data_IF_572231858051
#
_entry.id   IF_572231858051
#
_cell.length_a   1.000
_cell.length_b   1.000
_cell.length_c   1.000
_cell.angle_alpha   90.00
_cell.angle_beta   90.00
_cell.angle_gamma   90.00
#
_symmetry.space_group_name_H-M   'P 1'
#
loop_
_entity.id
_entity.type
_entity.pdbx_description
1 polymer ?
#
# COMPACT_ATOMS: atom_id res chain seq x y z
N UNK A 1 -38.56 26.06 -33.34
CA UNK A 1 -39.60 25.81 -34.80
C UNK A 1 -38.99 24.34 -35.40
N UNK A 2 -40.06 23.85 -35.98
CA UNK A 2 -39.61 22.23 -36.12
C UNK A 2 -39.13 22.13 -37.49
N UNK A 3 -38.41 21.06 -37.67
CA UNK A 3 -38.32 20.73 -39.35
C UNK A 3 -36.91 20.08 -39.32
N UNK A 4 -36.84 18.54 -40.02
CA UNK A 4 -37.81 17.63 -41.07
C UNK A 4 -37.67 15.98 -40.41
N UNK A 5 -38.41 15.21 -41.30
CA UNK A 5 -39.06 13.86 -40.78
C UNK A 5 -38.35 13.34 -42.10
N UNK A 6 -37.80 11.88 -41.86
CA UNK A 6 -38.03 10.24 -42.80
C UNK A 6 -37.86 9.16 -41.97
N UNK A 7 -39.08 8.56 -41.50
CA UNK A 7 -39.16 7.18 -42.48
C UNK A 7 -38.84 5.58 -42.42
N UNK A 8 -38.88 4.80 -42.23
CA UNK A 8 -40.26 4.32 -41.62
C UNK A 8 -40.00 2.16 -41.88
N UNK A 9 -40.20 1.57 -40.99
CA UNK A 9 -40.52 0.37 -41.21
C UNK A 9 -40.13 -0.56 -40.04
N UNK A 10 -41.37 -0.89 -39.18
CA UNK A 10 -42.66 -1.79 -39.08
C UNK A 10 -42.00 -3.36 -38.75
N UNK A 11 -42.49 -3.88 -37.82
CA UNK A 11 -43.06 -5.10 -37.38
C UNK A 11 -43.40 -5.64 -36.01
N UNK A 12 -44.77 -5.91 -36.32
CA UNK A 12 -45.25 -5.55 -34.47
C UNK A 12 -45.70 -7.48 -34.28
N UNK A 13 -45.68 -7.57 -32.71
CA UNK A 13 -46.52 -8.26 -31.64
C UNK A 13 -46.62 -9.71 -31.83
N UNK A 14 -46.48 -10.18 -30.65
CA UNK A 14 -48.15 -11.31 -30.29
C UNK A 14 -47.30 -12.73 -29.43
N UNK A 15 -47.04 -12.88 -28.40
CA UNK A 15 -48.19 -13.63 -27.65
C UNK A 15 -48.08 -15.01 -27.53
N UNK A 16 -47.66 -15.41 -25.77
CA UNK A 16 -48.11 -16.52 -25.58
C UNK A 16 -47.10 -17.67 -24.69
N UNK A 17 -47.22 -18.36 -23.85
CA UNK A 17 -47.67 -18.37 -22.16
C UNK A 17 -46.93 -19.42 -21.44
N UNK A 18 -47.01 -19.19 -20.03
CA UNK A 18 -46.31 -19.45 -19.25
C UNK A 18 -47.79 -20.94 -19.27
N UNK A 19 -47.24 -22.29 -19.50
CA UNK A 19 -47.68 -23.33 -19.10
C UNK A 19 -47.17 -24.29 -19.23
N UNK A 20 -45.65 -24.55 -19.03
CA UNK A 20 -45.15 -25.32 -19.26
C UNK A 20 -43.57 -25.70 -18.20
N UNK A 21 -44.26 -24.81 -16.65
CA UNK A 21 -43.46 -25.40 -15.80
C UNK A 21 -44.31 -26.66 -15.47
N UNK A 22 -43.35 -27.84 -14.59
CA UNK A 22 -43.94 -28.56 -13.40
C UNK A 22 -44.16 -30.35 -14.43
N UNK A 23 -42.98 -30.67 -14.75
CA UNK A 23 -42.55 -31.80 -14.49
C UNK A 23 -41.20 -32.70 -14.99
N UNK A 24 -40.41 -32.69 -14.30
CA UNK A 24 -39.08 -33.26 -14.75
C UNK A 24 -38.63 -33.71 -13.44
N UNK A 25 -38.98 -34.04 -12.26
CA UNK A 25 -38.59 -35.04 -11.03
C UNK A 25 -39.58 -36.49 -11.09
N UNK A 26 -38.89 -37.49 -11.48
CA UNK A 26 -39.38 -38.87 -11.04
C UNK A 26 -38.73 -39.77 -12.09
N UNK A 27 -37.82 -40.44 -11.60
CA UNK A 27 -36.37 -41.23 -12.14
C UNK A 27 -37.07 -42.60 -12.80
N UNK A 28 -36.57 -43.08 -13.84
CA UNK A 28 -34.70 -43.68 -13.10
C UNK A 28 -33.60 -43.84 -14.43
N UNK A 29 -32.47 -44.38 -14.47
CA UNK A 29 -31.13 -44.53 -15.11
C UNK A 29 -31.72 -45.72 -16.29
N UNK A 30 -30.88 -45.11 -17.32
CA UNK A 30 -30.47 -46.28 -18.36
C UNK A 30 -28.92 -45.72 -18.66
N UNK A 31 -27.73 -47.22 -19.04
CA UNK A 31 -26.88 -46.61 -19.49
C UNK A 31 -26.74 -47.05 -20.45
N UNK A 32 -25.29 -46.40 -21.30
CA UNK A 32 -24.77 -46.66 -22.55
C UNK A 32 -23.45 -46.07 -23.02
N UNK A 33 -22.47 -47.01 -23.87
CA UNK A 33 -21.08 -47.23 -23.30
C UNK A 33 -20.34 -46.39 -23.75
N UNK A 34 -19.00 -46.57 -23.42
CA UNK A 34 -17.95 -45.96 -23.08
C UNK A 34 -17.06 -45.37 -24.84
N UNK A 35 -17.11 -44.23 -25.14
CA UNK A 35 -16.00 -43.87 -26.06
C UNK A 35 -14.43 -43.15 -25.26
N UNK A 36 -13.28 -44.15 -25.88
CA UNK A 36 -12.19 -44.00 -25.47
C UNK A 36 -11.27 -42.31 -25.10
N UNK A 37 -11.69 -42.03 -23.92
CA UNK A 37 -10.51 -41.05 -23.58
C UNK A 37 -8.86 -40.93 -23.88
N UNK A 38 -8.50 -40.02 -24.81
CA UNK A 38 -6.78 -39.38 -25.48
C UNK A 38 -6.37 -38.24 -23.84
N UNK A 39 -5.75 -39.23 -23.41
CA UNK A 39 -5.02 -39.14 -21.97
C UNK A 39 -3.77 -37.88 -22.95
N UNK A 40 -4.30 -36.38 -22.52
CA UNK A 40 -2.91 -35.31 -22.85
C UNK A 40 -1.91 -35.77 -21.54
N UNK A 41 -0.86 -35.58 -22.34
CA UNK A 41 0.10 -35.95 -20.71
C UNK A 41 0.47 -34.97 -20.03
N UNK A 42 0.19 -35.17 -18.13
CA UNK A 42 0.20 -34.55 -17.24
C UNK A 42 1.43 -33.73 -17.40
N UNK A 43 1.33 -32.48 -17.19
CA UNK A 43 2.27 -31.44 -16.63
C UNK A 43 3.41 -32.12 -15.60
N UNK A 44 4.23 -32.17 -15.33
CA UNK A 44 5.27 -32.45 -14.68
C UNK A 44 5.91 -30.83 -13.95
N UNK A 45 4.92 -31.09 -12.76
CA UNK A 45 5.30 -30.04 -12.07
C UNK A 45 6.56 -30.29 -11.31
N UNK A 46 7.96 -29.52 -11.71
CA UNK A 46 9.17 -29.80 -11.34
C UNK A 46 9.09 -29.37 -10.20
N UNK A 47 8.98 -29.89 -8.72
CA UNK A 47 9.10 -29.85 -7.51
C UNK A 47 10.62 -29.81 -7.30
N UNK A 48 11.53 -28.81 -6.88
CA UNK A 48 12.56 -28.83 -6.18
C UNK A 48 13.10 -30.11 -5.75
N UNK A 49 14.47 -30.39 -5.53
CA UNK A 49 14.78 -31.32 -4.62
C UNK A 49 14.30 -31.30 -3.45
N UNK A 50 14.64 -30.26 -2.50
CA UNK A 50 14.44 -29.31 -1.53
C UNK A 50 12.98 -29.86 -0.72
N UNK A 51 11.78 -30.38 -1.48
CA UNK A 51 10.51 -30.71 -1.51
C UNK A 51 10.46 -32.15 -0.58
N UNK A 52 11.51 -33.21 -1.20
CA UNK A 52 11.35 -34.26 -0.52
C UNK A 52 12.14 -35.11 0.41
N UNK A 53 12.60 -34.41 1.47
CA UNK A 53 12.85 -34.49 2.55
C UNK A 53 12.28 -34.13 3.79
N UNK A 54 10.88 -33.99 3.73
CA UNK A 54 10.72 -33.62 5.18
C UNK A 54 8.92 -33.79 5.36
N UNK A 55 8.97 -34.83 6.28
CA UNK A 55 7.54 -35.65 6.78
C UNK A 55 7.42 -33.99 7.54
N UNK A 56 5.55 -34.06 7.57
CA UNK A 56 5.07 -33.56 8.12
C UNK A 56 5.23 -33.24 9.59
N UNK A 57 5.92 -32.22 9.94
CA UNK A 57 6.00 -31.70 11.60
C UNK A 57 4.90 -30.56 11.38
N UNK A 58 4.38 -31.36 12.44
CA UNK A 58 3.01 -29.67 12.80
C UNK A 58 3.62 -28.29 13.40
N UNK A 59 2.99 -27.37 11.74
CA UNK A 59 3.43 -26.61 11.59
C UNK A 59 3.56 -25.49 13.05
N UNK A 60 4.82 -24.95 13.87
CA UNK A 60 4.19 -23.76 14.44
C UNK A 60 3.86 -22.69 14.30
N UNK A 61 2.99 -22.04 15.26
CA UNK A 61 2.58 -20.97 14.92
C UNK A 61 3.19 -20.25 14.59
N UNK A 62 3.12 -18.87 13.33
CA UNK A 62 4.40 -17.70 13.41
C UNK A 62 4.75 -16.75 14.38
N UNK A 63 3.57 -16.12 15.17
CA UNK A 63 4.12 -15.46 16.59
C UNK A 63 4.71 -16.22 17.76
N UNK A 64 4.80 -17.74 17.83
CA UNK A 64 5.50 -18.30 18.42
C UNK A 64 7.29 -18.51 18.03
N UNK A 65 7.14 -18.57 16.19
CA UNK A 65 8.28 -18.72 15.62
C UNK A 65 9.13 -17.45 15.76
N UNK A 66 8.15 -16.15 15.68
CA UNK A 66 8.70 -14.85 15.65
C UNK A 66 9.46 -14.32 17.19
N UNK A 67 8.60 -14.76 18.11
CA UNK A 67 9.05 -14.64 19.53
C UNK A 67 10.57 -15.31 19.65
N UNK A 68 10.57 -16.63 19.67
CA UNK A 68 11.59 -17.41 19.51
C UNK A 68 13.21 -16.78 18.56
N UNK A 69 12.72 -16.67 17.52
CA UNK A 69 13.30 -15.93 16.55
C UNK A 69 13.87 -14.36 17.21
N UNK A 70 13.45 -13.65 17.77
CA UNK A 70 13.84 -12.62 18.04
C UNK A 70 14.47 -12.58 19.72
N UNK A 71 14.31 -13.43 20.55
CA UNK A 71 14.93 -13.46 21.71
C UNK A 71 16.30 -14.60 20.87
N UNK A 72 16.41 -15.28 19.82
CA UNK A 72 17.58 -15.59 19.65
C UNK A 72 18.77 -14.52 18.68
N UNK A 73 17.87 -13.49 18.34
CA UNK A 73 18.65 -13.20 17.63
C UNK A 73 19.15 -11.97 18.74
N UNK A 74 18.34 -11.09 19.36
CA UNK A 74 18.87 -10.52 20.71
C UNK A 74 19.45 -10.60 21.29
N UNK A 75 20.14 -12.01 21.66
CA UNK A 75 20.89 -12.61 22.66
C UNK A 75 22.66 -12.51 22.30
N UNK A 76 22.48 -12.78 20.74
CA UNK A 76 23.41 -12.63 19.81
C UNK A 76 23.93 -11.84 19.02
N UNK A 77 23.29 -10.54 18.85
CA UNK A 77 23.71 -10.09 17.92
C UNK A 77 22.32 -8.71 18.17
N UNK A 78 22.91 -7.95 19.57
CA UNK A 78 22.43 -6.60 19.60
C UNK A 78 22.85 -5.26 18.59
N UNK A 79 24.02 -5.56 18.35
CA UNK A 79 24.44 -4.43 17.60
C UNK A 79 24.02 -4.44 16.11
N UNK A 80 23.54 -5.15 15.49
CA UNK A 80 22.82 -5.82 14.11
C UNK A 80 21.34 -4.66 13.90
N UNK A 81 20.90 -4.83 15.02
CA UNK A 81 19.64 -4.16 15.05
C UNK A 81 19.69 -2.59 15.14
N UNK A 82 20.94 -1.73 15.08
CA UNK A 82 20.69 -0.23 15.70
C UNK A 82 21.08 0.37 14.38
N UNK A 83 21.99 -0.51 13.07
CA UNK A 83 22.29 0.22 12.17
C UNK A 83 21.55 -0.45 10.43
N UNK A 84 20.16 -0.18 11.33
CA UNK A 84 19.26 -0.80 9.89
C UNK A 84 18.66 0.35 8.84
N UNK A 85 19.51 0.31 7.58
CA UNK A 85 19.62 0.39 5.80
C UNK A 85 20.58 0.60 5.14
N UNK A 86 21.47 -0.84 5.42
CA UNK A 86 22.45 -1.21 4.15
C UNK A 86 21.50 -1.99 4.30
N UNK A 87 22.08 -2.98 2.78
CA UNK A 87 22.33 -4.05 2.05
C UNK A 87 22.18 -5.33 2.58
N UNK A 88 23.73 -4.78 3.18
CA UNK A 88 24.56 -5.96 4.13
C UNK A 88 23.95 -6.36 4.88
N UNK A 89 23.56 -5.58 6.06
CA UNK A 89 22.52 -6.13 7.15
C UNK A 89 21.00 -5.90 7.01
N UNK A 90 20.55 -6.39 5.85
CA UNK A 90 19.26 -6.62 5.36
C UNK A 90 19.92 -8.43 5.03
N UNK A 91 20.99 -8.68 4.31
CA UNK A 91 21.57 -9.69 3.86
C UNK A 91 22.25 -10.83 5.32
N UNK A 92 22.40 -9.81 6.11
CA UNK A 92 23.28 -10.31 6.96
C UNK A 92 22.47 -10.86 8.32
N UNK A 93 21.10 -10.21 8.47
CA UNK A 93 19.92 -10.62 9.44
C UNK A 93 19.08 -11.88 8.68
N UNK A 94 18.94 -11.72 7.55
CA UNK A 94 18.00 -12.41 6.70
C UNK A 94 19.20 -14.07 6.70
N UNK A 95 20.45 -14.01 6.45
CA UNK A 95 21.41 -15.60 6.86
C UNK A 95 20.88 -16.05 8.06
N UNK A 96 20.92 -15.25 9.56
CA UNK A 96 20.98 -15.70 10.39
C UNK A 96 19.48 -16.41 11.09
N UNK A 97 18.64 -15.33 10.79
CA UNK A 97 17.03 -16.13 10.38
C UNK A 97 17.00 -17.41 9.59
N UNK A 98 17.81 -17.55 8.97
CA UNK A 98 17.80 -18.79 7.89
C UNK A 98 18.31 -19.42 8.93
N UNK A 99 19.48 -19.49 8.89
CA UNK A 99 20.64 -20.79 10.01
C UNK A 99 19.56 -21.31 11.25
N UNK A 100 18.57 -20.02 12.19
CA UNK A 100 17.96 -20.66 13.27
C UNK A 100 16.85 -21.34 12.68
N UNK A 101 15.94 -21.13 11.65
CA UNK A 101 14.98 -21.82 10.96
C UNK A 101 15.30 -23.45 10.54
N UNK A 102 16.82 -23.47 9.77
CA UNK A 102 17.67 -24.95 9.24
C UNK A 102 17.80 -25.54 11.03
N UNK A 103 18.37 -25.13 11.54
CA UNK A 103 19.12 -25.98 12.49
C UNK A 103 18.22 -26.21 13.76
N UNK A 104 16.93 -25.40 14.03
CA UNK A 104 15.66 -25.93 14.81
C UNK A 104 14.87 -26.47 14.57
N UNK A 105 14.66 -27.03 12.61
CA UNK A 105 13.77 -27.20 12.12
C UNK A 105 12.62 -27.28 12.56
N UNK A 106 12.24 -25.57 12.32
CA UNK A 106 11.20 -24.57 11.96
C UNK A 106 10.34 -24.57 11.22
N UNK A 107 8.87 -24.76 10.90
CA UNK A 107 8.11 -24.66 9.88
C UNK A 107 6.66 -24.33 10.13
N UNK A 108 6.19 -23.23 9.93
CA UNK A 108 4.76 -22.79 9.47
C UNK A 108 4.25 -23.52 8.62
N UNK A 109 2.97 -23.81 8.94
CA UNK A 109 1.80 -24.27 7.99
C UNK A 109 1.73 -23.21 6.75
N UNK A 110 1.94 -23.53 5.79
CA UNK A 110 1.63 -22.74 4.46
C UNK A 110 2.50 -22.02 4.21
N UNK A 111 3.86 -22.03 4.63
CA UNK A 111 5.16 -21.19 4.18
C UNK A 111 6.19 -22.09 3.85
N UNK A 112 6.54 -21.49 2.72
CA UNK A 112 8.08 -22.33 2.36
C UNK A 112 9.08 -21.31 3.43
N UNK A 113 10.64 -21.82 3.53
CA UNK A 113 11.09 -21.67 4.73
C UNK A 113 11.60 -20.13 3.77
N UNK A 114 11.81 -20.25 2.79
CA UNK A 114 12.06 -18.98 2.11
C UNK A 114 10.72 -17.51 2.40
N UNK A 115 9.62 -18.04 2.37
CA UNK A 115 8.80 -16.67 2.97
C UNK A 115 8.61 -16.76 3.85
N UNK A 116 9.02 -17.91 5.49
CA UNK A 116 9.13 -17.70 6.82
C UNK A 116 10.60 -16.74 6.79
N UNK A 117 11.90 -17.08 6.63
CA UNK A 117 12.94 -16.14 6.70
C UNK A 117 12.38 -14.82 5.97
N UNK A 118 11.84 -14.53 5.31
CA UNK A 118 11.03 -13.04 4.66
C UNK A 118 10.44 -12.59 5.48
N UNK A 119 9.41 -13.06 6.18
CA UNK A 119 8.20 -12.65 6.40
C UNK A 119 9.25 -12.35 8.20
N UNK A 120 9.59 -13.30 8.34
CA UNK A 120 10.27 -13.19 10.49
C UNK A 120 10.99 -11.74 9.64
N UNK A 121 12.00 -11.64 8.79
CA UNK A 121 13.00 -10.58 8.56
C UNK A 121 11.55 -9.25 8.58
N UNK A 122 10.90 -9.42 7.95
CA UNK A 122 9.77 -8.13 7.55
C UNK A 122 9.71 -7.47 9.07
N UNK A 123 9.01 -8.66 10.19
CA UNK A 123 8.56 -8.48 11.46
C UNK A 123 9.57 -7.72 12.26
N UNK A 124 11.01 -8.51 12.10
CA UNK A 124 12.07 -8.03 13.61
C UNK A 124 12.45 -6.92 13.06
N UNK A 125 12.71 -6.38 11.60
CA UNK A 125 13.35 -5.20 11.18
C UNK A 125 12.93 -4.02 10.43
N UNK A 126 11.10 -4.37 9.77
CA UNK A 126 11.04 -3.56 8.66
C UNK A 126 9.32 -3.14 9.69
N UNK A 127 8.54 -2.92 8.77
CA UNK A 127 7.42 -2.45 9.87
C UNK A 127 6.36 -3.10 8.98
N UNK A 128 6.39 -4.78 9.36
CA UNK A 128 5.44 -5.84 9.84
C UNK A 128 4.94 -5.88 8.49
N UNK A 129 3.46 -5.82 8.43
CA UNK A 129 2.41 -5.89 6.66
C UNK A 129 2.24 -4.29 6.26
N UNK A 130 2.96 -3.15 7.06
CA UNK A 130 2.89 -2.04 6.60
C UNK A 130 3.69 -1.83 5.30
N UNK A 131 4.93 -2.55 5.77
CA UNK A 131 5.80 -1.68 4.92
C UNK A 131 5.52 -2.21 3.42
N UNK A 132 4.44 -2.96 2.92
CA UNK A 132 4.31 -3.21 1.64
C UNK A 132 3.49 -1.53 1.01
N UNK A 133 2.63 -1.04 1.82
CA UNK A 133 1.81 -0.17 1.88
C UNK A 133 2.70 1.24 1.82
N UNK A 134 3.42 1.07 2.91
CA UNK A 134 4.36 2.62 3.45
C UNK A 134 5.16 2.75 1.90
N UNK A 135 5.60 1.93 1.15
CA UNK A 135 6.47 2.08 -0.01
C UNK A 135 5.77 1.45 -1.01
N UNK A 136 4.38 1.28 -1.43
CA UNK A 136 3.36 1.04 -2.21
C UNK A 136 3.18 2.10 -3.29
N UNK A 137 2.96 2.13 -4.86
CA UNK A 137 2.80 2.92 -5.44
C UNK A 137 1.42 3.76 -5.17
N UNK A 138 0.79 4.39 -5.18
CA UNK A 138 -0.05 5.46 -5.22
C UNK A 138 -0.96 5.65 -3.61
N UNK A 139 -0.10 4.73 -2.50
CA UNK A 139 -0.64 4.78 -1.38
C UNK A 139 -0.23 6.66 -0.47
N UNK A 140 -1.14 6.99 -0.08
CA UNK A 140 -1.19 8.66 -0.03
C UNK A 140 -1.51 8.98 1.25
N UNK A 141 -2.35 7.66 2.48
CA UNK A 141 -2.68 8.10 3.52
C UNK A 141 -2.90 6.51 4.35
N UNK A 142 -2.67 6.06 5.49
CA UNK A 142 -2.68 5.02 6.44
C UNK A 142 -2.93 5.60 7.70
N UNK A 143 -4.17 4.94 7.37
CA UNK A 143 -4.62 5.06 8.98
C UNK A 143 -4.95 4.21 9.85
N UNK A 144 -4.98 4.06 11.19
CA UNK A 144 -5.14 3.36 12.04
C UNK A 144 -5.51 3.39 12.74
N UNK A 145 -6.56 2.92 13.50
CA UNK A 145 -7.83 3.33 14.28
C UNK A 145 -7.88 2.69 15.15
N UNK A 146 -7.34 1.29 15.13
CA UNK A 146 -6.66 0.92 16.47
C UNK A 146 -5.76 -0.43 15.78
N UNK A 147 -5.03 -1.07 16.62
CA UNK A 147 -4.27 -2.34 16.28
C UNK A 147 -4.70 -3.63 15.83
N UNK A 148 -5.77 -3.43 15.44
CA UNK A 148 -7.24 -4.56 14.55
C UNK A 148 -7.99 -3.43 13.40
N UNK A 149 -8.01 -2.20 13.32
CA UNK A 149 -8.72 -1.39 12.26
C UNK A 149 -7.57 -0.57 11.57
N UNK A 150 -7.18 -0.83 9.95
CA UNK A 150 -6.35 -0.29 9.57
C UNK A 150 -7.18 0.01 8.02
N UNK A 151 -7.09 1.45 7.49
CA UNK A 151 -7.62 1.72 6.37
C UNK A 151 -6.27 2.60 5.46
N UNK A 152 -6.77 2.04 4.30
CA UNK A 152 -5.58 2.93 3.15
C UNK A 152 -5.95 3.40 2.30
N UNK A 153 -5.38 5.00 2.26
CA UNK A 153 -6.33 5.79 1.13
C UNK A 153 -5.49 5.92 -0.55
N UNK A 154 -5.87 5.61 -1.30
CA UNK A 154 -4.84 5.60 -2.53
C UNK A 154 -5.22 6.90 -2.92
N UNK A 155 -4.20 7.13 -4.15
CA UNK A 155 -4.56 8.27 -4.76
C UNK A 155 -5.49 7.77 -6.27
N UNK A 156 -6.26 9.10 -6.25
CA UNK A 156 -8.15 9.11 -6.83
C UNK A 156 -8.90 9.41 -5.17
N UNK A 157 -9.13 9.11 -4.72
CA UNK A 157 -9.73 8.70 -3.37
C UNK A 157 -10.42 7.69 -3.06
N UNK A 158 -9.56 6.44 -3.37
CA UNK A 158 -10.34 5.55 -2.81
C UNK A 158 -9.74 4.97 -1.74
N UNK A 159 -10.83 4.42 -0.67
CA UNK A 159 -10.42 4.28 0.54
C UNK A 159 -10.43 2.13 0.79
N UNK A 160 -9.62 2.06 1.57
CA UNK A 160 -9.65 0.21 1.71
C UNK A 160 -9.22 0.10 2.89
N UNK A 161 -10.37 -0.71 3.65
CA UNK A 161 -10.24 -1.36 4.73
C UNK A 161 -9.52 -2.30 4.55
N UNK A 162 -8.44 -2.83 5.59
CA UNK A 162 -7.43 -4.02 5.05
C UNK A 162 -8.09 -5.25 6.22
N UNK A 163 -8.31 -6.14 5.84
CA UNK A 163 -8.05 -7.57 6.72
C UNK A 163 -6.75 -7.85 7.47
N UNK A 164 -6.06 -7.69 6.88
CA UNK A 164 -4.41 -7.72 7.75
C UNK A 164 -4.47 -6.80 8.78
N UNK A 165 -3.89 -7.14 10.11
CA UNK A 165 -3.98 -6.07 11.21
C UNK A 165 -2.69 -6.56 12.22
N UNK A 166 -2.39 -5.46 13.22
CA UNK A 166 -1.31 -6.33 13.96
C UNK A 166 -1.66 -7.44 15.30
N UNK A 167 -0.64 -7.87 16.03
CA UNK A 167 -1.39 -9.20 16.65
C UNK A 167 -1.94 -8.90 17.89
N UNK A 168 -1.52 -7.72 18.36
CA UNK A 168 -1.76 -7.27 19.45
C UNK A 168 -1.47 -6.06 19.53
N UNK A 169 -2.28 -4.99 20.58
CA UNK A 169 -1.88 -3.48 21.19
C UNK A 169 -0.29 -3.37 21.12
N UNK A 170 0.01 -4.32 21.77
CA UNK A 170 1.76 -4.35 22.22
C UNK A 170 2.49 -3.98 20.94
N UNK A 171 2.02 -5.05 19.98
CA UNK A 171 2.89 -5.28 18.59
C UNK A 171 2.77 -3.99 17.96
N UNK A 172 1.50 -3.59 17.76
CA UNK A 172 1.33 -2.19 17.17
C UNK A 172 2.39 -0.73 17.77
N UNK A 173 2.36 -1.09 19.16
CA UNK A 173 3.38 0.06 19.32
C UNK A 173 4.49 0.23 19.32
N UNK A 174 5.16 -1.38 19.28
CA UNK A 174 6.38 -1.65 18.77
C UNK A 174 6.55 -1.05 17.68
N UNK A 175 5.94 -2.02 16.60
CA UNK A 175 6.25 -1.68 15.15
C UNK A 175 6.26 0.28 15.13
N UNK A 176 5.13 1.16 15.82
CA UNK A 176 5.16 2.41 15.40
C UNK A 176 6.74 2.80 16.24
N UNK A 177 6.63 2.38 17.22
CA UNK A 177 8.19 2.76 17.56
C UNK A 177 9.27 2.18 16.91
N UNK A 178 9.52 1.58 15.99
CA UNK A 178 10.45 1.61 15.02
C UNK A 178 10.25 2.07 14.40
N UNK A 179 9.72 2.95 13.32
CA UNK A 179 9.16 3.63 12.54
C UNK A 179 9.58 4.93 13.30
N UNK A 180 9.31 5.47 14.25
CA UNK A 180 9.79 6.64 14.81
C UNK A 180 11.11 6.78 15.34
N UNK A 181 12.04 5.57 15.63
CA UNK A 181 13.43 5.73 15.88
C UNK A 181 14.00 5.88 14.80
N UNK A 182 13.45 5.92 13.21
CA UNK A 182 14.38 6.42 12.13
C UNK A 182 13.92 8.17 11.86
N UNK A 183 13.48 8.49 12.84
CA UNK A 183 13.50 10.29 12.87
C UNK A 183 13.79 10.23 14.48
N UNK A 184 14.76 9.69 15.12
CA UNK A 184 14.87 9.75 16.58
C UNK A 184 13.85 10.24 17.53
N UNK A 185 12.47 10.00 17.19
CA UNK A 185 11.31 10.51 17.84
C UNK A 185 11.38 9.45 18.83
N UNK A 186 11.00 9.57 20.21
CA UNK A 186 10.67 8.28 20.99
C UNK A 186 9.15 8.61 21.42
N UNK A 187 8.50 7.68 21.34
CA UNK A 187 7.18 6.75 21.75
C UNK A 187 7.30 6.49 22.86
N UNK A 188 6.72 6.86 24.32
CA UNK A 188 6.69 6.01 25.45
C UNK A 188 5.67 6.59 26.69
N UNK A 189 5.72 6.37 27.52
CA UNK A 189 4.53 6.84 28.60
C UNK A 189 4.57 8.17 29.49
N UNK A 190 5.76 8.59 28.61
CA UNK A 190 5.87 10.11 29.17
C UNK A 190 5.40 10.81 27.97
N UNK A 191 6.00 10.48 26.63
CA UNK A 191 5.33 10.85 25.57
C UNK A 191 4.37 10.10 24.37
N UNK A 192 3.25 9.78 24.87
CA UNK A 192 2.05 9.20 24.53
C UNK A 192 1.77 10.11 23.37
N UNK A 193 1.68 11.15 22.57
CA UNK A 193 1.47 11.60 21.43
C UNK A 193 3.22 12.10 21.03
N UNK A 194 2.78 12.08 19.78
CA UNK A 194 4.06 12.07 18.92
C UNK A 194 3.63 12.27 17.46
N UNK A 195 4.53 13.36 16.85
CA UNK A 195 4.39 13.51 15.20
C UNK A 195 5.82 13.57 14.74
N UNK A 196 6.04 12.61 13.74
CA UNK A 196 7.74 12.25 13.45
C UNK A 196 7.79 12.02 11.78
N UNK A 197 8.91 11.91 11.44
CA UNK A 197 8.88 11.78 9.88
C UNK A 197 9.78 10.23 9.32
N UNK A 198 9.15 9.52 8.56
CA UNK A 198 9.66 8.10 8.38
C UNK A 198 11.21 8.05 7.08
N UNK A 199 10.56 8.83 6.27
CA UNK A 199 11.65 8.73 5.72
C UNK A 199 10.58 10.66 4.79
N UNK A 200 11.77 10.99 3.95
CA UNK A 200 11.75 12.70 3.20
C UNK A 200 10.50 12.84 2.70
N UNK A 201 9.54 12.21 2.49
CA UNK A 201 7.86 12.39 2.28
C UNK A 201 7.08 11.63 3.12
N UNK A 202 7.35 11.00 4.11
CA UNK A 202 6.61 9.62 5.29
C UNK A 202 6.39 10.67 6.11
N UNK A 203 5.46 10.92 6.78
CA UNK A 203 4.66 11.88 8.47
C UNK A 203 4.38 10.88 8.53
N UNK A 204 4.40 10.66 10.34
CA UNK A 204 3.67 9.72 10.81
C UNK A 204 3.27 10.86 12.08
N UNK A 205 2.07 10.81 12.36
CA UNK A 205 0.92 11.38 14.01
C UNK A 205 0.87 9.70 14.62
N UNK A 206 0.82 9.79 16.17
CA UNK A 206 0.80 8.83 16.89
C UNK A 206 -0.06 9.12 18.29
N UNK A 207 -0.83 8.35 18.71
CA UNK A 207 -1.43 8.59 19.85
C UNK A 207 -1.33 7.63 20.52
N UNK A 208 -0.96 6.79 21.60
CA UNK A 208 -0.65 5.54 21.97
C UNK A 208 -1.67 5.76 23.69
N UNK A 209 -1.82 4.61 24.31
CA UNK A 209 -2.53 4.28 25.37
C UNK A 209 -0.69 5.01 26.47
N UNK A 210 -1.62 5.97 27.46
CA UNK A 210 -2.96 5.97 28.02
C UNK A 210 -4.12 7.01 27.35
N UNK A 211 -3.53 7.56 26.40
CA UNK A 211 -4.46 8.44 25.32
C UNK A 211 -5.73 7.66 24.50
N UNK A 212 -4.92 6.94 24.33
CA UNK A 212 -6.56 5.98 23.75
C UNK A 212 -6.61 4.61 24.88
N UNK A 213 -7.75 3.53 24.62
CA UNK A 213 -7.74 3.01 26.08
C UNK A 213 -6.94 1.32 25.07
N UNK A 214 -6.86 0.29 26.24
CA UNK A 214 -6.01 -0.08 26.40
C UNK A 214 -5.92 -1.40 25.20
N UNK A 215 -7.28 -1.47 25.25
CA UNK A 215 -7.66 -2.32 24.00
C UNK A 215 -7.40 -2.15 22.54
N UNK A 216 -7.22 -0.63 22.57
CA UNK A 216 -6.99 -0.09 21.40
C UNK A 216 -5.88 0.01 20.74
N UNK A 217 -4.64 -0.04 22.13
CA UNK A 217 -3.51 0.49 21.47
C UNK A 217 -2.83 1.45 21.06
N UNK A 218 -3.06 1.80 19.93
CA UNK A 218 -2.48 3.33 19.43
C UNK A 218 -3.56 3.56 18.05
N UNK A 219 -3.85 5.08 17.91
CA UNK A 219 -4.33 5.28 17.22
C UNK A 219 -3.38 5.94 16.16
N UNK A 220 -2.82 6.13 14.91
CA UNK A 220 -2.06 6.57 13.97
C UNK A 220 -2.46 6.98 12.72
N UNK A 221 -1.77 8.26 12.05
CA UNK A 221 -1.94 8.56 10.65
C UNK A 221 -0.62 8.17 10.00
N UNK A 222 -0.40 7.65 8.99
CA UNK A 222 1.03 7.93 8.05
C UNK A 222 0.38 8.66 7.01
N UNK A 223 1.00 9.64 6.85
CA UNK A 223 0.60 10.48 5.32
C UNK A 223 1.89 10.55 4.36
N UNK A 224 1.93 9.75 3.40
CA UNK A 224 2.75 9.65 2.12
C UNK A 224 2.47 10.94 0.93
N UNK A 225 3.73 11.83 0.79
CA UNK A 225 3.62 12.52 -0.52
C UNK A 225 4.66 12.39 -1.26
N UNK A 226 3.46 11.68 -1.84
CA UNK A 226 4.11 11.32 -3.18
C UNK A 226 4.40 12.74 -4.06
N UNK A 227 5.58 12.87 -4.96
CA UNK A 227 5.61 13.94 -5.94
C UNK A 227 4.28 13.70 -7.15
N UNK A 228 3.80 14.53 -7.40
CA UNK A 228 2.45 14.67 -8.43
C UNK A 228 2.86 14.73 -9.57
N UNK A 229 3.18 14.59 -10.99
CA UNK A 229 3.47 15.21 -12.11
C UNK A 229 2.15 14.99 -13.03
N UNK A 230 1.32 16.03 -12.53
CA UNK A 230 0.22 16.22 -12.95
C UNK A 230 0.38 17.40 -14.22
N UNK A 231 -0.54 16.55 -15.56
CA UNK A 231 -0.10 17.77 -16.88
C UNK A 231 -1.56 18.70 -16.87
N UNK A 232 -1.80 19.46 -17.61
CA UNK A 232 -2.87 20.39 -17.31
C UNK A 232 -3.81 19.69 -18.39
N UNK A 233 -3.70 18.84 -19.00
CA UNK A 233 -4.78 17.78 -19.61
C UNK A 233 -5.61 17.41 -18.10
N UNK A 234 -4.91 16.89 -17.20
CA UNK A 234 -5.18 16.01 -16.08
C UNK A 234 -6.22 16.61 -15.35
N UNK A 235 -5.92 17.85 -15.21
CA UNK A 235 -6.80 18.85 -14.53
C UNK A 235 -8.20 18.92 -15.35
N UNK A 236 -7.89 19.30 -17.03
CA UNK A 236 -9.26 19.24 -17.69
C UNK A 236 -10.33 18.12 -17.65
N UNK A 237 -9.23 17.34 -17.84
CA UNK A 237 -10.49 15.94 -17.45
C UNK A 237 -10.84 15.38 -16.64
N UNK A 238 -10.26 16.05 -15.28
CA UNK A 238 -10.90 15.93 -14.03
C UNK A 238 -11.82 16.45 -13.71
N UNK A 239 -12.07 17.52 -14.73
CA UNK A 239 -13.31 18.68 -14.17
C UNK A 239 -12.77 19.75 -13.32
N UNK A 240 -11.39 19.48 -12.98
CA UNK A 240 -10.75 20.95 -11.57
C UNK A 240 -10.91 22.33 -12.27
N UNK A 241 -10.70 22.47 -13.54
CA UNK A 241 -10.67 23.89 -13.85
C UNK A 241 -10.62 23.87 -15.26
N UNK A 242 -11.33 24.27 -15.96
CA UNK A 242 -10.84 24.75 -17.73
C UNK A 242 -9.45 25.18 -18.14
N UNK A 243 -9.32 25.01 -19.30
CA UNK A 243 -8.16 24.88 -19.97
C UNK A 243 -7.88 26.45 -20.08
N UNK A 244 -8.81 27.73 -20.18
CA UNK A 244 -8.47 28.79 -19.99
C UNK A 244 -8.69 29.48 -18.48
N UNK A 245 -9.00 29.04 -17.67
CA UNK A 245 -8.71 29.32 -16.15
C UNK A 245 -7.28 29.14 -15.62
N UNK A 246 -6.79 27.75 -16.27
CA UNK A 246 -5.26 27.55 -16.03
C UNK A 246 -4.50 28.58 -16.67
N UNK A 247 -4.71 28.97 -17.92
CA UNK A 247 -3.95 29.94 -18.97
C UNK A 247 -3.92 31.17 -18.14
N UNK A 248 -5.05 31.33 -17.68
CA UNK A 248 -5.19 32.69 -17.23
C UNK A 248 -4.36 32.92 -15.73
N UNK A 249 -4.75 31.75 -14.79
CA UNK A 249 -3.28 31.62 -13.75
C UNK A 249 -1.81 31.59 -13.96
N UNK A 250 -1.44 30.71 -14.93
CA UNK A 250 -0.16 30.69 -15.21
C UNK A 250 0.68 31.97 -15.91
N UNK A 251 -0.31 32.72 -16.98
CA UNK A 251 0.28 33.95 -17.22
C UNK A 251 -0.03 35.11 -16.20
N UNK A 252 -0.51 34.73 -14.75
CA UNK A 252 -0.52 35.36 -14.12
C UNK A 252 0.70 35.61 -13.05
N UNK A 253 1.05 34.07 -12.87
CA UNK A 253 2.43 34.13 -12.19
C UNK A 253 3.72 34.10 -12.92
N UNK A 254 3.06 34.04 -14.53
CA UNK A 254 4.50 34.48 -15.33
C UNK A 254 4.37 35.65 -15.17
N UNK A 255 3.54 36.34 -15.42
CA UNK A 255 4.31 37.83 -14.92
C UNK A 255 4.52 38.62 -13.58
N UNK A 256 4.22 37.88 -12.44
CA UNK A 256 4.87 38.14 -11.10
C UNK A 256 3.82 38.45 -10.14
N UNK A 257 2.50 37.93 -10.57
CA UNK A 257 0.78 38.37 -9.98
C UNK A 257 1.04 37.70 -9.31
N UNK A 258 0.96 38.01 -7.61
CA UNK A 258 0.94 37.08 -6.44
C UNK A 258 -0.81 36.13 -7.06
N UNK A 259 -0.78 35.13 -6.33
CA UNK A 259 -1.85 34.38 -6.88
C UNK A 259 -1.26 33.07 -5.45
N UNK A 260 -2.84 33.06 -4.90
CA UNK A 260 -3.16 32.40 -3.43
C UNK A 260 -3.95 30.93 -3.83
N UNK A 261 -3.60 29.85 -3.62
CA UNK A 261 -5.07 28.81 -3.88
C UNK A 261 -5.35 28.20 -2.37
N UNK A 262 -6.76 28.81 -2.30
CA UNK A 262 -7.34 28.24 -1.08
C UNK A 262 -8.47 27.17 -1.03
N UNK A 263 -9.13 26.69 0.04
CA UNK A 263 -9.68 25.47 -0.46
C UNK A 263 -9.59 24.66 1.06
N UNK A 264 -10.22 23.54 1.53
CA UNK A 264 -10.36 22.90 2.39
C UNK A 264 -8.97 21.50 2.66
N UNK A 265 -9.32 21.19 3.30
CA UNK A 265 -7.94 19.68 3.78
C UNK A 265 -7.90 18.98 2.70
N UNK A 266 -7.11 18.49 1.69
CA UNK A 266 -7.10 17.32 0.83
C UNK A 266 -8.07 18.00 -0.63
N UNK A 267 -8.16 19.07 -0.72
CA UNK A 267 -9.03 19.84 -1.84
C UNK A 267 -8.14 19.60 -3.29
N UNK A 268 -6.99 19.17 -3.61
CA UNK A 268 -6.23 19.26 -4.40
C UNK A 268 -5.22 20.73 -4.90
N UNK A 269 -4.98 22.23 -3.33
CA UNK A 269 -4.56 22.41 -3.37
C UNK A 269 -3.21 23.11 -3.93
N UNK A 270 -2.22 21.69 -3.11
CA UNK A 270 -0.74 21.67 -3.54
C UNK A 270 -0.37 21.38 -4.87
N UNK A 271 -1.41 20.31 -5.41
CA UNK A 271 -1.89 19.64 -6.83
C UNK A 271 -1.39 21.05 -7.64
N UNK A 272 -2.79 21.62 -7.65
CA UNK A 272 -2.62 22.97 -8.46
C UNK A 272 -1.26 24.10 -8.24
N UNK A 273 -1.18 24.27 -7.01
CA UNK A 273 -0.11 25.00 -7.10
C UNK A 273 1.04 24.55 -7.58
N UNK A 274 1.55 23.01 -7.51
CA UNK A 274 2.29 22.69 -8.38
C UNK A 274 2.46 22.81 -9.67
N UNK A 275 1.44 22.27 -10.33
CA UNK A 275 1.35 22.20 -11.45
C UNK A 275 1.91 23.72 -12.39
N UNK A 276 0.75 24.68 -11.15
CA UNK A 276 1.14 26.44 -12.24
C UNK A 276 2.66 26.70 -12.11
N UNK A 277 2.89 26.53 -11.03
CA UNK A 277 4.65 26.67 -10.91
C UNK A 277 5.79 25.80 -12.05
N UNK A 278 5.07 25.33 -12.49
CA UNK A 278 5.69 24.20 -13.50
C UNK A 278 5.52 25.07 -14.40
N UNK A 279 4.80 25.77 -14.77
CA UNK A 279 4.82 27.04 -16.16
C UNK A 279 5.87 28.08 -16.07
N UNK A 280 6.18 28.38 -15.00
CA UNK A 280 6.86 29.59 -15.10
C UNK A 280 8.41 29.09 -15.77
N UNK A 281 9.43 30.21 -16.28
CA UNK A 281 9.99 30.02 -17.59
C UNK A 281 11.60 29.81 -16.93
N UNK A 282 12.29 28.89 -17.15
CA UNK A 282 13.71 28.44 -16.01
C UNK A 282 14.22 29.64 -16.39
N UNK A 283 14.68 30.73 -16.60
CA UNK A 283 15.27 31.75 -16.37
C UNK A 283 14.39 32.43 -15.24
N UNK A 284 13.30 32.11 -14.53
CA UNK A 284 13.33 32.60 -13.22
C UNK A 284 13.63 31.68 -12.00
N UNK A 285 14.30 32.01 -11.18
CA UNK A 285 14.51 31.66 -10.42
C UNK A 285 13.25 30.68 -8.74
N UNK A 286 12.68 29.87 -8.28
CA UNK A 286 12.14 29.36 -7.47
C UNK A 286 12.64 29.34 -6.57
N UNK A 287 11.73 29.61 -4.90
CA UNK A 287 12.35 29.43 -3.91
C UNK A 287 11.21 28.72 -3.31
N UNK A 288 10.73 27.79 -2.87
CA UNK A 288 9.61 27.06 -1.79
C UNK A 288 10.06 27.18 -0.83
N UNK A 289 9.13 27.30 0.14
CA UNK A 289 9.31 27.42 2.07
C UNK A 289 8.22 26.25 2.11
N UNK A 290 8.47 25.15 2.98
CA UNK A 290 7.60 24.30 2.69
C UNK A 290 7.34 23.49 4.57
N UNK A 291 6.38 23.31 5.11
CA UNK A 291 6.89 23.39 6.73
C UNK A 291 6.52 21.48 6.55
N UNK A 292 7.97 20.74 7.05
CA UNK A 292 7.82 19.01 7.24
C UNK A 292 8.49 18.20 6.57
N UNK A 293 7.20 18.48 5.20
CA UNK A 293 7.88 17.60 3.89
C UNK A 293 7.74 18.29 2.58
N UNK A 294 8.67 18.11 1.91
CA UNK A 294 8.70 19.07 0.55
C UNK A 294 7.61 18.04 -0.14
N UNK A 295 6.61 18.57 -0.87
CA UNK A 295 5.51 18.11 -1.42
C UNK A 295 5.72 18.70 -3.10
N UNK A 296 6.40 19.57 -2.78
CA UNK A 296 6.53 20.42 -4.33
C UNK A 296 7.49 19.67 -5.34
N UNK A 297 8.03 19.09 -6.26
CA UNK A 297 9.03 18.90 -7.12
C UNK A 297 8.91 19.53 -8.55
N UNK A 298 10.12 20.60 -8.64
CA UNK A 298 9.73 21.55 -9.53
C UNK A 298 11.46 21.64 -10.26
N UNK A 299 12.33 20.57 -10.03
CA UNK A 299 13.44 20.68 -10.61
C UNK A 299 13.24 19.84 -11.95
N UNK A 300 14.01 20.66 -13.08
CA UNK A 300 13.49 19.78 -14.05
C UNK A 300 15.04 19.25 -14.85
N UNK A 301 15.13 18.25 -15.54
CA UNK A 301 16.34 17.55 -16.25
C UNK A 301 16.08 17.66 -17.25
N UNK A 302 17.34 17.60 -18.16
CA UNK A 302 16.84 17.30 -19.59
C UNK A 302 18.22 17.16 -19.91
N UNK A 303 18.30 15.69 -20.59
CA UNK A 303 19.54 14.26 -20.44
C UNK A 303 20.62 14.82 -19.92
N UNK A 304 20.52 14.72 -18.14
CA UNK A 304 21.00 14.43 -17.22
C UNK A 304 21.40 15.88 -16.68
N UNK A 305 21.23 16.82 -17.06
CA UNK A 305 21.30 18.16 -16.45
C UNK A 305 20.26 18.83 -16.10
N UNK A 306 20.28 19.73 -14.94
CA UNK A 306 19.29 20.51 -14.45
C UNK A 306 19.22 21.85 -15.56
N UNK A 307 17.83 22.25 -15.79
CA UNK A 307 17.50 22.99 -16.64
C UNK A 307 16.91 24.10 -16.05
#
# INVERSE_FOLDING_TARGET
MLGERKTRGVFNEGRNSEWSARMQELMPAQTAPAEPVVREPAEVVNKSADDIFFAAVEGKDFATVLQEVQEHIASRYSSLLTDGNSDDVKRQMKRYITKYVQENRVAVQGMSNQELVDNLYTEMAEFSFLTKYIFGEGVEEIDINSWKDIEIQYSGGRTEKLEEHFDSPAHAINVIRRMLHVSGTILDDASPVVTGTLAKNIRIAVLKTPIVDEEVGLAASIRIVNPQSMKKEDFVSGGTATGEMLDFLSECIRYGISVCVAGATSSGKTTVAGWLLTTIPDRKRIFSIENGSRELDLVREYDGRVV
#
